data_IF_006760140103
#
_entry.id   IF_006760140103
#
_cell.length_a   1.000
_cell.length_b   1.000
_cell.length_c   1.000
_cell.angle_alpha   90.00
_cell.angle_beta   90.00
_cell.angle_gamma   90.00
#
_symmetry.space_group_name_H-M   'P 1'
#
loop_
_entity.id
_entity.type
_entity.pdbx_description
1 polymer ?
#
# COMPACT_ATOMS: atom_id res chain seq x y z
N UNK A 1 11.12 0.49 -1.25
CA UNK A 1 12.40 -0.79 -1.54
C UNK A 1 14.01 0.26 -1.33
N UNK A 2 14.40 -0.57 -0.29
CA UNK A 2 15.96 0.75 0.31
C UNK A 2 16.49 0.51 -0.95
N UNK A 3 17.19 2.03 -1.54
CA UNK A 3 18.18 1.82 -2.86
C UNK A 3 19.36 1.41 -1.71
N UNK A 4 20.46 0.89 -3.23
CA UNK A 4 21.94 1.03 -2.63
C UNK A 4 22.20 2.16 -2.87
N UNK A 5 23.47 2.42 -1.45
CA UNK A 5 23.99 4.29 -2.12
C UNK A 5 25.54 3.44 -1.88
N UNK A 6 26.16 4.03 -3.19
CA UNK A 6 27.37 4.39 -3.34
C UNK A 6 28.15 4.59 -2.54
N UNK A 7 29.33 3.82 -1.58
CA UNK A 7 29.96 4.41 -0.52
C UNK A 7 31.13 5.75 -1.60
N UNK A 8 31.50 5.85 -2.60
CA UNK A 8 32.10 7.03 -3.23
C UNK A 8 31.79 8.36 -3.46
N UNK A 9 30.05 7.88 -4.22
CA UNK A 9 29.81 9.33 -4.49
C UNK A 9 28.37 9.52 -3.44
N UNK A 10 28.32 8.72 -2.17
CA UNK A 10 26.63 8.98 -1.83
C UNK A 10 25.57 8.93 -2.38
N UNK A 11 25.33 8.35 -3.70
CA UNK A 11 24.63 8.77 -4.67
C UNK A 11 23.55 7.09 -4.15
N UNK A 12 22.16 7.41 -3.88
CA UNK A 12 21.05 6.15 -4.07
C UNK A 12 20.79 5.59 -5.14
N UNK A 13 20.63 4.48 -5.12
CA UNK A 13 20.10 3.94 -6.53
C UNK A 13 21.27 3.61 -7.42
N UNK A 14 22.61 3.48 -6.93
CA UNK A 14 23.98 3.74 -7.20
C UNK A 14 24.01 2.58 -8.41
N UNK A 15 22.84 1.33 -8.71
CA UNK A 15 22.99 0.25 -9.55
C UNK A 15 21.60 -0.03 -10.15
N UNK A 16 21.57 0.33 -11.66
CA UNK A 16 20.17 -0.06 -12.48
C UNK A 16 19.10 -0.96 -11.93
N UNK A 17 19.66 -2.45 -11.87
CA UNK A 17 18.64 -3.49 -11.11
C UNK A 17 18.92 -4.31 -9.75
N UNK A 18 18.99 -2.97 -8.52
CA UNK A 18 19.31 -4.17 -7.22
C UNK A 18 18.47 -4.56 -7.18
N UNK A 19 17.46 -5.23 -7.62
CA UNK A 19 16.39 -6.21 -7.32
C UNK A 19 17.10 -7.61 -8.24
N UNK A 20 17.96 -7.28 -8.93
CA UNK A 20 18.29 -8.30 -9.85
C UNK A 20 19.20 -9.23 -8.66
N UNK A 21 19.87 -8.37 -7.61
CA UNK A 21 20.72 -8.87 -6.73
C UNK A 21 20.11 -10.12 -6.13
N UNK A 22 20.32 -11.26 -5.92
CA UNK A 22 20.01 -12.80 -4.96
C UNK A 22 20.34 -12.09 -3.74
N UNK A 23 20.18 -13.13 -3.05
CA UNK A 23 21.03 -13.74 -1.42
C UNK A 23 22.31 -13.30 -1.61
N UNK A 24 23.20 -12.48 -0.98
CA UNK A 24 24.68 -13.00 -1.55
C UNK A 24 25.03 -11.56 -1.42
N UNK A 25 26.70 -11.60 -1.39
CA UNK A 25 27.69 -10.74 -1.69
C UNK A 25 27.41 -11.02 -3.81
N UNK A 26 28.05 -9.60 -4.43
CA UNK A 26 27.85 -9.23 -5.68
C UNK A 26 28.56 -8.04 -5.68
N UNK A 27 29.69 -8.21 -7.09
CA UNK A 27 29.95 -6.98 -7.69
C UNK A 27 29.42 -5.98 -8.68
N UNK A 28 29.05 -4.64 -8.35
CA UNK A 28 28.71 -3.89 -8.69
C UNK A 28 29.20 -2.58 -9.05
N UNK A 29 28.70 -2.12 -10.30
CA UNK A 29 29.67 -0.73 -10.87
C UNK A 29 28.65 0.26 -10.24
N UNK A 30 28.94 1.56 -9.98
CA UNK A 30 28.19 2.43 -9.62
C UNK A 30 27.87 3.50 -10.93
N UNK A 31 26.47 3.35 -11.58
CA UNK A 31 26.38 4.06 -12.78
C UNK A 31 26.40 5.76 -12.70
N UNK A 32 26.69 6.50 -11.20
CA UNK A 32 27.03 7.88 -11.21
C UNK A 32 28.88 8.19 -11.01
N UNK A 33 29.42 7.24 -10.88
CA UNK A 33 30.71 7.38 -10.66
C UNK A 33 31.88 6.46 -11.34
N UNK A 34 30.46 5.08 -11.75
CA UNK A 34 31.56 4.01 -12.70
C UNK A 34 32.66 3.38 -11.97
N UNK A 35 32.45 3.83 -10.45
CA UNK A 35 33.09 2.49 -9.89
C UNK A 35 32.67 1.34 -9.15
N UNK A 36 33.67 0.36 -9.07
CA UNK A 36 33.45 -1.10 -8.34
C UNK A 36 33.12 -1.23 -6.76
N UNK A 37 32.20 -1.87 -6.50
CA UNK A 37 32.25 -1.69 -5.03
C UNK A 37 31.37 -3.44 -4.57
N UNK A 38 31.11 -4.17 -3.97
CA UNK A 38 30.31 -5.04 -3.58
C UNK A 38 29.31 -4.65 -2.84
N UNK A 39 28.29 -5.05 -2.96
CA UNK A 39 27.24 -4.98 -2.72
C UNK A 39 26.48 -6.23 -2.09
N UNK A 40 26.02 -6.20 -0.67
CA UNK A 40 24.96 -7.42 0.03
C UNK A 40 23.60 -7.21 -0.14
N UNK A 41 22.73 -8.56 -0.93
CA UNK A 41 21.46 -8.79 -0.49
C UNK A 41 21.01 -9.26 0.11
N UNK A 42 20.19 -9.06 1.10
CA UNK A 42 19.56 -9.55 2.06
C UNK A 42 17.74 -9.68 1.56
N UNK A 43 17.84 -11.02 1.57
CA UNK A 43 16.11 -11.28 1.16
C UNK A 43 15.85 -11.65 2.33
N UNK A 44 14.59 -11.54 2.95
CA UNK A 44 13.76 -11.74 3.92
C UNK A 44 12.44 -12.21 3.08
N UNK A 45 11.72 -13.28 3.61
CA UNK A 45 10.29 -13.73 3.09
C UNK A 45 9.48 -12.76 4.40
N UNK A 46 8.63 -12.26 3.47
CA UNK A 46 7.55 -11.74 4.28
C UNK A 46 6.06 -12.71 4.18
N UNK A 47 5.80 -13.36 4.94
CA UNK A 47 4.02 -14.32 5.07
C UNK A 47 3.05 -12.98 5.12
N UNK A 48 2.42 -12.94 4.22
CA UNK A 48 0.69 -12.47 4.42
C UNK A 48 -0.43 -13.63 4.31
N UNK A 49 -0.52 -13.78 5.74
CA UNK A 49 -2.10 -14.60 6.05
C UNK A 49 -3.23 -13.95 6.04
N UNK A 50 -4.13 -14.38 5.02
CA UNK A 50 -5.54 -14.01 4.77
C UNK A 50 -6.13 -15.01 5.05
N UNK A 51 -7.19 -14.53 5.74
CA UNK A 51 -8.37 -15.93 6.02
C UNK A 51 -9.15 -15.79 5.22
N UNK A 52 -9.46 -16.81 4.56
CA UNK A 52 -10.57 -16.86 3.22
C UNK A 52 -11.56 -17.62 3.76
N UNK A 53 -11.66 -18.35 4.64
CA UNK A 53 -12.84 -19.21 5.13
C UNK A 53 -14.03 -18.86 6.44
N UNK A 54 -14.83 -18.60 6.32
CA UNK A 54 -15.98 -18.32 7.19
C UNK A 54 -16.36 -19.70 7.88
N UNK A 55 -16.67 -19.57 9.76
CA UNK A 55 -17.20 -20.84 10.23
C UNK A 55 -18.66 -20.93 9.58
N UNK A 56 -18.88 -22.28 8.97
CA UNK A 56 -20.05 -22.74 8.37
C UNK A 56 -20.57 -21.96 7.23
N UNK A 57 -19.17 -21.44 6.52
CA UNK A 57 -19.27 -20.56 5.11
C UNK A 57 -20.77 -19.43 5.11
N UNK A 58 -20.87 -19.11 6.51
CA UNK A 58 -21.92 -17.85 6.06
C UNK A 58 -20.96 -16.72 6.71
N UNK A 59 -21.31 -15.11 6.44
CA UNK A 59 -20.66 -14.26 6.38
C UNK A 59 -21.08 -13.65 7.51
N UNK A 60 -20.29 -13.44 8.73
CA UNK A 60 -20.88 -12.32 9.60
C UNK A 60 -20.22 -11.26 10.04
N UNK A 61 -20.65 -9.95 9.72
CA UNK A 61 -19.79 -8.57 9.28
C UNK A 61 -20.22 -7.79 10.52
N UNK A 62 -19.50 -6.97 10.64
CA UNK A 62 -18.85 -5.90 11.60
C UNK A 62 -20.02 -4.68 11.79
N UNK A 63 -20.25 -3.79 12.42
CA UNK A 63 -20.52 -2.78 12.33
C UNK A 63 -20.18 -1.68 10.68
N UNK A 64 -20.97 -0.88 10.40
CA UNK A 64 -20.41 -0.43 9.88
C UNK A 64 -19.63 0.96 10.04
N UNK A 65 -18.27 1.03 9.70
CA UNK A 65 -17.28 2.77 9.53
C UNK A 65 -17.21 3.54 8.45
N UNK A 66 -17.76 4.59 8.49
CA UNK A 66 -17.17 5.76 7.71
C UNK A 66 -15.52 5.89 7.66
N UNK A 67 -15.30 5.74 6.08
CA UNK A 67 -13.60 6.56 5.95
C UNK A 67 -14.10 8.05 5.20
N UNK A 68 -13.71 8.73 5.88
CA UNK A 68 -13.39 9.97 4.97
C UNK A 68 -13.03 10.36 4.22
N UNK A 69 -12.31 10.51 2.93
CA UNK A 69 -11.33 11.00 1.86
C UNK A 69 -11.24 12.45 1.54
N UNK A 70 -10.82 13.23 2.70
CA UNK A 70 -10.54 14.60 2.24
C UNK A 70 -8.76 14.13 1.02
N UNK A 71 -9.16 14.84 0.27
CA UNK A 71 -8.29 14.93 -0.86
C UNK A 71 -6.45 15.29 -0.25
N UNK A 72 -5.69 13.76 0.17
CA UNK A 72 -5.01 13.92 1.46
C UNK A 72 -3.33 14.26 1.54
N UNK A 73 -2.89 14.89 0.21
CA UNK A 73 -1.74 15.49 0.21
C UNK A 73 -2.15 16.36 -1.23
N UNK A 74 -2.28 15.89 -2.28
CA UNK A 74 -2.02 17.00 -3.67
C UNK A 74 -2.96 17.94 -3.35
N UNK A 75 -3.87 18.01 -2.65
CA UNK A 75 -4.51 19.21 -2.77
C UNK A 75 -3.79 20.23 -1.97
N UNK A 76 -3.86 20.01 -0.51
CA UNK A 76 -2.91 20.47 0.19
C UNK A 76 -1.41 21.37 0.08
N UNK A 77 -0.92 20.26 -0.87
CA UNK A 77 0.49 20.83 -1.97
C UNK A 77 -0.15 21.86 -2.89
N UNK A 78 -1.20 21.63 -3.45
CA UNK A 78 -1.65 22.39 -5.11
C UNK A 78 -0.44 22.03 -5.60
N UNK A 79 -0.27 20.54 -5.93
CA UNK A 79 0.09 19.72 -6.95
C UNK A 79 -0.97 18.88 -8.25
N UNK A 80 -1.94 19.29 -7.82
CA UNK A 80 -3.03 18.05 -9.14
C UNK A 80 -4.49 18.76 -8.02
N UNK A 81 -5.25 19.99 -8.32
CA UNK A 81 -6.18 20.28 -7.40
C UNK A 81 -7.33 19.70 -8.01
N UNK A 82 -7.56 19.38 -8.99
CA UNK A 82 -8.86 18.40 -10.21
C UNK A 82 -9.13 16.95 -9.80
N UNK A 83 -8.17 16.03 -8.93
CA UNK A 83 -7.81 14.66 -9.67
C UNK A 83 -8.44 13.89 -8.02
N UNK A 84 -9.50 14.14 -7.24
CA UNK A 84 -10.20 14.17 -6.20
C UNK A 84 -10.99 14.74 -5.64
N UNK A 85 -12.50 14.60 -5.77
CA UNK A 85 -13.09 15.26 -5.17
C UNK A 85 -13.13 14.81 -3.72
N UNK A 86 -13.42 15.64 -2.78
CA UNK A 86 -13.75 14.86 -1.68
C UNK A 86 -14.81 13.85 -1.19
N UNK A 87 -14.58 12.30 -0.50
CA UNK A 87 -15.40 11.67 -0.66
C UNK A 87 -15.47 10.48 0.43
N UNK A 88 -16.89 10.34 0.44
CA UNK A 88 -16.74 9.37 1.91
C UNK A 88 -17.46 7.41 1.57
N UNK A 89 -16.43 6.79 2.14
CA UNK A 89 -16.85 5.23 2.33
C UNK A 89 -17.46 4.67 3.08
N UNK A 90 -17.95 3.56 3.22
CA UNK A 90 -18.96 2.70 4.70
C UNK A 90 -18.04 1.90 4.09
N UNK A 91 -17.04 1.06 4.84
CA UNK A 91 -16.95 -0.44 5.33
C UNK A 91 -17.25 -1.27 6.49
N UNK A 92 -17.67 -2.31 6.30
CA UNK A 92 -17.46 -3.34 7.34
C UNK A 92 -16.52 -4.52 6.89
N UNK A 93 -16.26 -5.11 7.94
CA UNK A 93 -15.72 -6.20 7.70
C UNK A 93 -15.74 -7.63 7.83
N UNK A 94 -15.61 -9.14 8.06
CA UNK A 94 -16.27 -10.09 8.19
C UNK A 94 -15.43 -10.63 9.46
N UNK A 95 -16.21 -10.70 10.67
CA UNK A 95 -15.74 -11.08 11.97
C UNK A 95 -14.45 -12.54 11.68
N UNK A 96 -14.73 -13.14 11.05
CA UNK A 96 -13.89 -14.45 10.56
C UNK A 96 -13.33 -14.64 9.95
N UNK A 97 -13.74 -13.60 8.61
CA UNK A 97 -12.35 -13.75 7.61
C UNK A 97 -12.11 -12.55 7.19
N UNK A 98 -10.92 -12.20 6.19
CA UNK A 98 -10.93 -11.18 5.59
C UNK A 98 -11.65 -9.79 4.81
N UNK A 99 -12.67 -10.86 4.47
CA UNK A 99 -13.26 -10.16 3.49
C UNK A 99 -14.23 -8.64 4.14
N UNK A 100 -14.03 -7.82 2.91
CA UNK A 100 -14.74 -6.49 3.41
C UNK A 100 -15.62 -6.06 2.26
N UNK A 101 -16.83 -5.78 3.16
CA UNK A 101 -17.73 -4.93 1.92
C UNK A 101 -17.99 -3.46 2.19
N UNK A 102 -18.34 -3.02 1.17
CA UNK A 102 -17.89 -1.24 0.96
C UNK A 102 -18.71 -0.99 0.69
N UNK A 103 -19.45 0.25 0.38
CA UNK A 103 -20.24 1.56 -0.30
C UNK A 103 -19.65 1.57 -1.36
N UNK A 104 -20.43 2.31 -2.42
CA UNK A 104 -19.59 3.16 -3.17
C UNK A 104 -19.36 4.38 -2.59
N UNK A 105 -18.87 5.33 -3.56
CA UNK A 105 -18.21 6.58 -2.98
C UNK A 105 -18.99 7.12 -2.79
N UNK A 106 -19.35 7.67 -1.74
CA UNK A 106 -20.51 8.78 -1.04
C UNK A 106 -20.31 10.19 -1.11
N UNK A 107 -20.46 11.31 -1.36
CA UNK A 107 -20.38 12.71 -1.14
C UNK A 107 -19.40 12.67 0.28
N UNK A 108 -18.94 13.57 0.29
CA UNK A 108 -18.15 14.11 1.69
C UNK A 108 -19.01 13.85 3.03
N UNK A 109 -19.05 13.16 4.30
CA UNK A 109 -19.17 13.32 5.46
C UNK A 109 -21.31 12.72 5.36
N UNK A 110 -21.02 11.74 4.27
CA UNK A 110 -22.81 10.94 3.96
C UNK A 110 -22.83 10.31 5.31
N UNK A 111 -24.34 10.19 5.67
CA UNK A 111 -24.52 9.53 6.54
C UNK A 111 -24.88 8.02 5.46
N UNK A 112 -25.05 6.68 6.28
CA UNK A 112 -25.04 5.43 5.49
C UNK A 112 -26.32 5.14 5.14
N UNK A 113 -26.02 4.76 3.57
CA UNK A 113 -27.26 4.86 2.84
C UNK A 113 -28.58 3.98 3.47
N UNK A 114 -29.48 4.00 3.81
CA UNK A 114 -30.50 3.23 4.02
C UNK A 114 -30.65 1.15 3.98
N UNK A 115 -30.66 1.40 2.24
CA UNK A 115 -30.59 0.18 1.66
C UNK A 115 -29.18 -0.89 2.00
N UNK A 116 -28.38 -0.05 2.84
CA UNK A 116 -27.16 -0.79 3.57
C UNK A 116 -27.13 -1.16 4.97
N UNK A 117 -28.62 -0.97 5.54
CA UNK A 117 -28.71 -0.31 6.96
C UNK A 117 -29.58 -2.18 7.38
N UNK A 118 -30.12 -2.59 5.88
CA UNK A 118 -31.35 -3.67 6.07
C UNK A 118 -30.43 -5.07 6.17
N UNK A 119 -29.09 -5.08 5.40
CA UNK A 119 -28.67 -6.16 4.87
C UNK A 119 -27.77 -6.96 6.21
#
# INVERSE_FOLDING_TARGET
>A
MNGIECPYCKKLDAVSNALELREGEHKVECIACQKEFFATGKTYLKFHSKKTNCREGKHEFTEWVRHDFESDWYIRMNIMPNICEPHSIWSRRCVDCDEVEASDELPFGSALPEHLKEA
#
